data_IF_644229653972
#
_entry.id   IF_644229653972
#
_cell.length_a   1.000
_cell.length_b   1.000
_cell.length_c   1.000
_cell.angle_alpha   90.00
_cell.angle_beta   90.00
_cell.angle_gamma   90.00
#
_symmetry.space_group_name_H-M   'P 1'
#
loop_
_entity.id
_entity.type
_entity.pdbx_description
1 polymer ?
#
# COMPACT_ATOMS: atom_id res chain seq x y z
N UNK A 1 24.89 -23.43 -47.52
CA UNK A 1 23.40 -23.24 -47.34
C UNK A 1 23.17 -24.16 -46.19
N UNK A 2 23.45 -25.24 -45.22
CA UNK A 2 23.31 -25.92 -44.39
C UNK A 2 24.01 -25.43 -42.77
N UNK A 3 24.65 -25.05 -42.76
CA UNK A 3 25.74 -24.66 -41.39
C UNK A 3 25.32 -23.04 -41.57
N UNK A 4 24.77 -21.70 -42.26
CA UNK A 4 24.14 -21.09 -42.36
C UNK A 4 22.84 -20.90 -41.73
N UNK A 5 22.12 -22.08 -42.64
CA UNK A 5 20.70 -22.66 -41.49
C UNK A 5 21.24 -22.27 -40.02
N UNK A 6 22.14 -23.81 -39.99
CA UNK A 6 22.03 -23.91 -38.84
C UNK A 6 22.64 -22.76 -37.65
N UNK A 7 23.41 -21.28 -37.90
CA UNK A 7 23.73 -20.99 -37.47
C UNK A 7 22.28 -20.11 -37.19
N UNK A 8 21.78 -19.32 -38.27
CA UNK A 8 20.54 -18.36 -38.13
C UNK A 8 19.48 -19.32 -36.81
N UNK A 9 19.23 -20.24 -37.09
CA UNK A 9 18.06 -21.22 -35.83
C UNK A 9 18.61 -21.06 -34.54
N UNK A 10 20.10 -21.05 -34.53
CA UNK A 10 21.04 -21.03 -33.28
C UNK A 10 20.76 -19.56 -33.01
N UNK A 11 21.26 -18.49 -33.48
CA UNK A 11 21.06 -16.91 -33.25
C UNK A 11 19.65 -16.61 -32.77
N UNK A 12 18.43 -17.04 -33.77
CA UNK A 12 16.92 -16.77 -33.63
C UNK A 12 16.73 -17.87 -32.20
N UNK A 13 17.06 -18.56 -31.85
CA UNK A 13 16.65 -19.26 -30.56
C UNK A 13 17.36 -18.47 -29.38
N UNK A 14 18.38 -17.88 -29.37
CA UNK A 14 19.28 -17.20 -28.22
C UNK A 14 18.33 -15.57 -28.11
N UNK A 15 18.06 -15.40 -29.27
CA UNK A 15 17.01 -14.29 -28.94
C UNK A 15 15.99 -13.98 -28.43
N UNK A 16 15.18 -15.45 -28.69
CA UNK A 16 13.80 -16.03 -28.32
C UNK A 16 13.66 -16.15 -26.52
N UNK A 17 15.30 -16.80 -26.82
CA UNK A 17 15.68 -16.82 -24.95
C UNK A 17 15.92 -16.11 -24.28
N UNK A 18 16.55 -14.61 -24.58
CA UNK A 18 16.76 -13.57 -24.05
C UNK A 18 16.43 -12.68 -24.42
N UNK A 19 14.79 -12.40 -24.85
CA UNK A 19 13.62 -11.59 -25.12
C UNK A 19 12.68 -12.53 -23.85
N UNK A 20 12.53 -13.98 -23.62
CA UNK A 20 11.62 -14.79 -22.72
C UNK A 20 12.36 -14.12 -21.37
N UNK A 21 13.29 -14.43 -20.78
CA UNK A 21 14.18 -13.57 -19.54
C UNK A 21 13.97 -12.27 -19.69
N UNK A 22 14.15 -11.35 -20.52
CA UNK A 22 13.92 -9.70 -19.96
C UNK A 22 12.59 -9.40 -19.67
N UNK A 23 11.46 -10.52 -20.69
CA UNK A 23 9.80 -10.13 -20.16
C UNK A 23 9.70 -10.45 -18.87
N UNK A 24 10.38 -12.08 -18.49
CA UNK A 24 10.01 -12.65 -17.01
C UNK A 24 10.69 -11.63 -15.98
N UNK A 25 11.89 -11.38 -16.01
CA UNK A 25 12.61 -10.45 -15.34
C UNK A 25 11.94 -8.85 -15.12
N UNK A 26 11.19 -8.30 -15.91
CA UNK A 26 10.67 -6.98 -16.16
C UNK A 26 9.14 -7.28 -15.52
N UNK A 27 8.59 -8.45 -15.56
CA UNK A 27 7.21 -8.78 -14.86
C UNK A 27 6.95 -8.69 -13.52
N UNK A 28 6.43 -7.88 -12.90
CA UNK A 28 5.78 -7.14 -12.00
C UNK A 28 5.18 -8.25 -11.42
N UNK A 29 5.49 -9.19 -10.27
CA UNK A 29 4.31 -10.31 -9.89
C UNK A 29 4.46 -9.45 -8.15
N UNK A 30 3.32 -9.88 -8.24
CA UNK A 30 2.98 -9.63 -6.48
C UNK A 30 3.89 -10.21 -5.40
N UNK A 31 3.75 -9.56 -4.28
CA UNK A 31 5.12 -10.28 -3.82
C UNK A 31 4.12 -10.92 -2.65
N UNK A 32 4.77 -12.07 -1.61
CA UNK A 32 4.26 -12.73 -0.79
C UNK A 32 4.14 -12.01 0.68
N UNK A 33 3.25 -12.15 1.20
CA UNK A 33 2.41 -11.75 2.75
C UNK A 33 3.82 -12.21 3.63
N UNK A 34 4.68 -12.60 3.44
CA UNK A 34 5.86 -13.27 4.08
C UNK A 34 7.29 -13.17 3.72
N UNK A 35 8.46 -13.53 3.94
CA UNK A 35 9.87 -13.07 3.63
C UNK A 35 10.90 -11.92 4.66
N UNK A 36 11.74 -11.59 3.33
CA UNK A 36 12.63 -10.66 4.11
C UNK A 36 13.81 -11.43 4.98
N UNK A 37 14.08 -10.69 5.81
CA UNK A 37 15.14 -11.11 6.66
C UNK A 37 14.63 -11.92 8.04
N UNK A 38 14.60 -12.75 8.24
CA UNK A 38 14.22 -13.27 9.68
C UNK A 38 14.65 -12.91 10.59
N UNK A 39 13.52 -12.41 11.50
CA UNK A 39 13.11 -12.09 13.15
C UNK A 39 13.38 -12.81 14.07
N UNK A 40 14.27 -13.64 14.80
CA UNK A 40 14.56 -14.60 16.10
C UNK A 40 13.13 -14.03 17.04
N UNK A 41 12.95 -12.48 17.19
CA UNK A 41 11.62 -12.56 18.36
C UNK A 41 10.85 -11.38 17.33
N UNK A 42 9.95 -11.41 18.02
CA UNK A 42 8.53 -10.69 17.62
C UNK A 42 8.52 -8.79 18.11
N UNK A 43 9.04 -8.52 16.92
CA UNK A 43 9.27 -6.80 16.88
C UNK A 43 7.62 -6.23 16.38
N UNK A 44 7.24 -5.18 17.57
CA UNK A 44 6.00 -4.48 17.41
C UNK A 44 6.09 -2.89 17.32
N UNK A 45 5.76 -2.26 16.42
CA UNK A 45 5.50 -0.74 16.71
C UNK A 45 4.06 -0.40 17.08
N UNK A 46 4.19 0.81 18.13
CA UNK A 46 3.24 0.94 18.72
C UNK A 46 2.32 2.07 17.32
N UNK A 47 2.07 1.63 16.67
CA UNK A 47 0.92 2.12 15.58
C UNK A 47 -0.56 2.07 16.45
N UNK A 48 -1.24 2.98 15.97
CA UNK A 48 -2.45 2.88 16.45
C UNK A 48 -3.16 2.49 15.98
N UNK A 49 -4.41 1.98 16.06
CA UNK A 49 -5.94 1.09 15.91
C UNK A 49 -6.39 2.32 15.32
N UNK A 50 -6.85 2.49 14.10
CA UNK A 50 -8.09 3.32 13.68
C UNK A 50 -9.46 2.10 13.08
N UNK A 51 -10.14 2.28 13.03
CA UNK A 51 -11.00 1.52 12.42
C UNK A 51 -11.81 2.08 11.11
N UNK A 52 -11.92 2.16 10.21
CA UNK A 52 -12.62 2.65 9.06
C UNK A 52 -14.19 3.09 8.80
N UNK A 53 -14.96 1.95 10.16
CA UNK A 53 -16.56 1.36 10.42
C UNK A 53 -17.06 2.33 11.80
N UNK A 54 -15.96 3.03 12.33
CA UNK A 54 -15.97 3.33 13.54
C UNK A 54 -17.16 4.64 13.67
N UNK A 55 -17.85 5.03 14.42
CA UNK A 55 -18.93 5.23 14.64
C UNK A 55 -18.87 6.79 14.13
N UNK A 56 -17.52 7.69 14.95
CA UNK A 56 -17.71 9.04 14.94
C UNK A 56 -17.35 9.21 13.50
N UNK A 57 -17.08 8.33 12.49
CA UNK A 57 -17.01 9.46 10.75
C UNK A 57 -17.62 7.80 9.84
N UNK A 58 -17.71 6.81 10.16
CA UNK A 58 -17.90 5.54 9.33
C UNK A 58 -19.15 5.86 7.98
N UNK A 59 -20.21 7.15 8.44
CA UNK A 59 -21.09 7.64 7.52
C UNK A 59 -20.76 8.72 6.82
N UNK A 60 -19.38 9.39 7.12
CA UNK A 60 -18.99 10.06 6.25
C UNK A 60 -18.84 10.08 4.96
N UNK A 61 -18.51 10.49 3.68
CA UNK A 61 -18.93 10.42 2.06
C UNK A 61 -17.27 10.67 2.08
N UNK A 62 -16.63 9.81 1.25
CA UNK A 62 -15.51 9.55 1.21
C UNK A 62 -14.95 10.60 -0.17
N UNK A 63 -14.50 11.74 0.58
CA UNK A 63 -13.59 12.61 -0.04
C UNK A 63 -14.54 13.74 0.23
N UNK A 64 -15.62 13.30 0.68
CA UNK A 64 -16.95 14.75 0.76
C UNK A 64 -17.98 14.01 -0.53
N UNK A 65 -17.75 13.19 -1.50
CA UNK A 65 -18.75 12.46 -2.11
C UNK A 65 -19.38 11.47 -2.00
N UNK A 66 -20.28 11.64 -2.56
CA UNK A 66 -21.50 10.23 -1.45
C UNK A 66 -21.31 9.25 -2.76
N UNK A 67 -21.10 9.09 -3.86
CA UNK A 67 -21.11 8.97 -5.05
C UNK A 67 -19.77 7.41 -4.95
N UNK A 68 -18.73 8.47 -4.03
CA UNK A 68 -17.61 7.16 -3.53
C UNK A 68 -17.82 5.89 -2.43
N UNK A 69 -19.23 6.14 -2.05
CA UNK A 69 -19.26 5.82 -0.73
C UNK A 69 -19.16 6.47 0.46
N UNK A 70 -18.71 5.71 1.84
CA UNK A 70 -18.50 5.76 3.05
C UNK A 70 -17.11 5.60 3.27
N UNK A 71 -16.54 6.36 4.01
CA UNK A 71 -15.10 5.86 4.84
C UNK A 71 -15.48 4.61 5.62
N UNK A 72 -16.57 4.06 6.39
CA UNK A 72 -17.14 2.76 6.53
C UNK A 72 -17.07 1.89 6.13
N UNK A 73 -17.11 2.10 4.35
CA UNK A 73 -17.04 1.00 3.45
C UNK A 73 -15.90 0.65 2.50
N UNK A 74 -15.34 2.16 2.27
CA UNK A 74 -14.18 2.11 1.13
C UNK A 74 -12.65 2.76 2.21
N UNK A 75 -12.98 3.53 3.22
CA UNK A 75 -12.14 4.20 3.97
C UNK A 75 -11.06 3.31 4.16
N UNK A 76 -10.57 2.26 3.77
CA UNK A 76 -9.54 1.77 4.47
C UNK A 76 -8.07 2.20 3.71
N UNK A 77 -7.77 2.74 2.88
CA UNK A 77 -6.30 3.71 2.81
C UNK A 77 -6.77 5.03 3.46
N UNK A 78 -7.80 5.21 3.63
CA UNK A 78 -7.37 6.45 5.10
C UNK A 78 -7.29 5.95 6.24
N UNK A 79 -7.58 5.47 6.64
CA UNK A 79 -7.89 4.84 7.81
C UNK A 79 -6.44 4.60 8.18
N UNK A 80 -5.86 3.76 6.90
CA UNK A 80 -4.51 3.45 7.46
C UNK A 80 -3.06 4.45 7.07
N UNK A 81 -3.20 5.02 6.55
CA UNK A 81 -2.70 6.23 6.19
C UNK A 81 -2.85 7.65 7.54
N UNK A 82 -3.85 7.64 8.06
CA UNK A 82 -3.85 8.16 9.44
C UNK A 82 -3.32 7.54 10.39
N UNK A 83 -3.09 5.90 10.74
CA UNK A 83 -2.54 5.29 11.99
C UNK A 83 -0.53 5.78 11.45
N UNK A 84 -0.52 5.70 10.19
CA UNK A 84 1.15 5.82 9.87
C UNK A 84 1.58 7.79 10.02
N UNK A 85 0.29 8.66 9.99
CA UNK A 85 0.54 9.81 10.17
C UNK A 85 0.48 10.37 11.89
N UNK A 86 -0.12 9.41 12.31
CA UNK A 86 -0.44 9.46 14.00
C UNK A 86 1.07 8.93 14.69
N UNK A 87 1.53 7.35 14.32
CA UNK A 87 2.32 6.80 14.56
C UNK A 87 3.83 7.66 14.37
N UNK A 88 3.64 8.89 13.62
CA UNK A 88 4.97 9.70 13.60
C UNK A 88 4.21 10.80 14.40
N UNK A 89 3.32 11.27 14.92
CA UNK A 89 3.16 12.29 15.78
C UNK A 89 2.65 13.46 15.02
N UNK A 90 2.07 13.45 13.97
CA UNK A 90 0.78 14.01 13.27
C UNK A 90 -0.51 13.72 13.86
N UNK A 91 -1.05 14.66 14.81
CA UNK A 91 -2.18 14.35 15.14
C UNK A 91 -3.63 14.62 14.16
N UNK A 92 -3.79 13.31 13.76
CA UNK A 92 -4.82 13.72 12.72
C UNK A 92 -5.73 12.12 12.88
N UNK A 93 -7.02 11.86 12.64
CA UNK A 93 -7.46 11.10 12.71
C UNK A 93 -8.53 10.93 10.93
N UNK A 94 -9.05 9.71 11.40
CA UNK A 94 -9.71 9.51 9.42
C UNK A 94 -10.31 10.34 8.92
N UNK A 95 -11.21 10.90 9.97
CA UNK A 95 -11.90 12.00 9.29
C UNK A 95 -11.31 13.36 9.33
N UNK A 96 -10.14 13.68 9.73
CA UNK A 96 -9.87 14.55 9.52
C UNK A 96 -8.91 14.85 8.72
N UNK A 97 -8.35 13.54 8.29
CA UNK A 97 -7.55 13.30 7.09
C UNK A 97 -8.33 13.03 5.87
N UNK A 98 -9.50 12.63 5.79
CA UNK A 98 -10.77 12.42 5.08
C UNK A 98 -11.55 14.26 4.25
N UNK A 99 -11.36 15.22 5.21
CA UNK A 99 -11.58 15.73 5.06
C UNK A 99 -10.74 16.84 4.32
N UNK A 100 -9.07 16.81 4.90
CA UNK A 100 -8.22 17.30 4.36
C UNK A 100 -8.04 17.18 2.91
N UNK A 101 -7.81 15.88 2.41
CA UNK A 101 -7.68 15.46 1.28
C UNK A 101 -8.48 16.29 -0.06
N UNK A 102 -9.59 16.29 -0.21
CA UNK A 102 -10.42 17.17 -1.23
C UNK A 102 -9.98 18.89 -1.43
N UNK A 103 -9.16 19.07 -0.34
CA UNK A 103 -8.60 20.51 -0.07
C UNK A 103 -7.32 20.87 -0.44
N UNK A 104 -6.52 19.38 -0.88
CA UNK A 104 -5.12 19.66 -1.19
C UNK A 104 -4.98 18.70 -2.77
N UNK A 105 -6.62 18.24 -3.64
CA UNK A 105 -6.50 17.63 -5.23
C UNK A 105 -6.12 16.07 -4.55
N UNK A 106 -5.89 15.74 -3.61
CA UNK A 106 -6.01 13.93 -2.67
C UNK A 106 -6.57 13.39 -3.21
N UNK A 107 -7.53 13.22 -4.01
CA UNK A 107 -8.40 12.34 -4.12
C UNK A 107 -8.62 12.38 -5.52
N UNK A 108 -8.84 11.01 -6.23
CA UNK A 108 -9.43 10.67 -7.86
C UNK A 108 -10.48 10.95 -7.60
N UNK A 109 -11.22 10.87 -9.03
CA UNK A 109 -12.49 11.27 -8.77
C UNK A 109 -13.18 10.14 -8.71
N UNK A 110 -12.59 8.64 -8.11
CA UNK A 110 -13.39 7.61 -7.53
C UNK A 110 -13.40 7.66 -6.38
N UNK A 111 -12.71 8.67 -5.81
CA UNK A 111 -12.27 8.86 -4.13
C UNK A 111 -10.94 7.95 -3.58
N UNK A 112 -10.21 7.97 -4.39
CA UNK A 112 -8.89 6.58 -4.13
C UNK A 112 -8.20 8.28 -3.75
N UNK A 113 -7.21 7.90 -2.93
CA UNK A 113 -6.15 8.97 -2.55
C UNK A 113 -5.46 9.01 -3.78
N UNK A 114 -5.01 10.13 -4.11
CA UNK A 114 -3.84 10.40 -5.29
C UNK A 114 -2.71 10.38 -4.61
N UNK A 115 -2.33 8.86 -5.00
CA UNK A 115 -1.02 7.94 -4.52
C UNK A 115 -0.38 8.07 -6.15
N UNK A 116 -0.98 9.16 -7.27
CA UNK A 116 -0.31 8.87 -8.60
C UNK A 116 -0.55 7.19 -9.45
N UNK A 117 -0.14 6.15 -8.84
CA UNK A 117 -0.53 4.79 -9.72
C UNK A 117 -1.08 3.71 -8.59
N UNK A 118 -1.06 3.80 -7.66
CA UNK A 118 -1.58 2.70 -6.67
C UNK A 118 -2.90 1.99 -6.74
N UNK A 119 -3.81 2.55 -7.61
CA UNK A 119 -5.03 1.84 -7.65
C UNK A 119 -4.85 1.33 -8.70
N UNK A 120 -5.12 0.14 -9.52
CA UNK A 120 -5.38 -0.37 -10.53
C UNK A 120 -6.88 -0.26 -10.72
N UNK A 121 -7.03 0.40 -12.15
CA UNK A 121 -8.35 0.12 -12.51
C UNK A 121 -9.63 -1.12 -12.23
N UNK A 122 -10.30 -0.79 -11.00
CA UNK A 122 -11.46 -2.05 -11.18
C UNK A 122 -10.67 -3.45 -9.67
N UNK A 123 -9.74 -2.94 -9.31
CA UNK A 123 -9.23 -3.91 -8.08
C UNK A 123 -9.37 -3.57 -6.53
N UNK A 124 -10.68 -4.29 -5.87
CA UNK A 124 -11.18 -3.55 -4.47
C UNK A 124 -9.56 -4.26 -3.41
N UNK A 125 -8.88 -3.51 -3.55
CA UNK A 125 -7.66 -3.68 -2.87
C UNK A 125 -7.80 -2.71 -1.52
N UNK A 126 -7.64 -4.21 -0.59
CA UNK A 126 -7.77 -4.05 0.71
C UNK A 126 -6.24 -3.07 1.52
N UNK A 127 -6.25 -2.02 2.38
CA UNK A 127 -5.20 -1.10 2.56
C UNK A 127 -5.37 -1.51 4.25
N UNK A 128 -3.96 -1.87 4.46
CA UNK A 128 -3.57 -2.49 5.97
C UNK A 128 -2.11 -1.85 5.88
N UNK A 129 -1.72 -1.65 7.66
CA UNK A 129 -0.38 -1.35 8.12
C UNK A 129 -0.07 -2.01 8.50
N UNK A 130 1.35 -2.57 7.70
CA UNK A 130 2.45 -3.52 8.39
C UNK A 130 3.29 -2.72 9.69
N UNK A 131 3.08 -3.18 10.57
CA UNK A 131 4.05 -2.46 11.84
C UNK A 131 3.92 -3.55 12.65
N UNK A 132 4.76 -4.52 12.35
CA UNK A 132 5.46 -5.70 12.97
C UNK A 132 5.96 -6.93 12.53
N UNK A 133 6.66 -7.74 12.88
CA UNK A 133 7.21 -8.66 12.32
C UNK A 133 7.37 -9.61 13.44
N UNK A 134 7.16 -11.29 12.87
CA UNK A 134 7.82 -12.56 13.31
C UNK A 134 8.18 -13.49 12.81
N UNK A 135 9.48 -13.93 12.49
CA UNK A 135 9.87 -15.04 11.97
C UNK A 135 9.89 -14.25 10.52
N UNK A 136 9.47 -14.78 9.52
CA UNK A 136 8.97 -14.35 8.38
C UNK A 136 7.99 -13.59 7.89
N UNK A 137 6.97 -13.61 9.23
CA UNK A 137 5.22 -13.27 9.21
C UNK A 137 5.54 -11.38 9.14
N UNK A 138 4.90 -10.94 8.18
CA UNK A 138 4.43 -9.67 8.42
C UNK A 138 3.30 -9.23 9.33
N UNK A 139 3.25 -8.47 10.46
CA UNK A 139 2.04 -8.32 11.18
C UNK A 139 1.29 -6.97 10.84
N UNK A 140 -0.03 -6.86 10.70
CA UNK A 140 -0.29 -5.67 10.46
C UNK A 140 -1.52 -5.43 11.19
N UNK A 141 -1.78 -4.44 10.93
CA UNK A 141 -2.93 -3.24 11.37
C UNK A 141 -3.82 -3.05 10.82
N UNK A 142 -4.59 -3.62 11.02
CA UNK A 142 -5.75 -3.69 9.76
C UNK A 142 -7.11 -2.60 10.07
N UNK A 143 -7.34 -1.61 9.53
CA UNK A 143 -8.53 -0.72 9.64
C UNK A 143 -9.87 -1.18 9.39
N UNK A 144 -10.37 -2.40 8.32
CA UNK A 144 -11.31 -3.33 8.24
C UNK A 144 -12.01 -4.26 9.24
N UNK A 145 -12.48 -5.24 8.52
CA UNK A 145 -12.59 -6.43 9.88
C UNK A 145 -11.69 -6.84 10.13
N UNK A 146 -10.85 -7.17 9.82
CA UNK A 146 -9.41 -7.44 10.91
C UNK A 146 -9.46 -6.72 12.18
N UNK A 147 -9.92 -5.59 12.04
CA UNK A 147 -9.21 -4.41 13.38
C UNK A 147 -9.42 -4.55 14.61
N UNK A 148 -10.17 -6.22 14.78
CA UNK A 148 -10.74 -6.15 16.50
C UNK A 148 -9.58 -7.22 16.96
N UNK A 149 -9.01 -8.05 15.81
CA UNK A 149 -7.75 -8.65 16.09
C UNK A 149 -6.47 -8.48 16.74
N UNK A 150 -6.68 -6.79 16.70
CA UNK A 150 -5.19 -6.09 16.62
C UNK A 150 -4.09 -6.93 15.80
N UNK A 151 -2.67 -7.17 16.28
CA UNK A 151 -1.53 -7.28 15.28
C UNK A 151 -1.56 -8.63 14.91
N UNK A 152 -2.04 -9.12 13.57
CA UNK A 152 -2.10 -10.60 13.31
C UNK A 152 -1.21 -10.44 12.24
N UNK A 153 -0.54 -11.85 11.83
CA UNK A 153 -0.04 -11.90 10.29
C UNK A 153 -0.87 -11.88 8.93
N UNK A 154 -0.21 -11.09 8.31
CA UNK A 154 -0.67 -10.90 6.93
C UNK A 154 -1.15 -11.92 6.06
N UNK A 155 -0.50 -12.69 5.93
CA UNK A 155 -0.95 -13.86 5.32
C UNK A 155 -2.29 -14.56 5.80
N UNK A 156 -2.54 -13.87 6.66
CA UNK A 156 -4.56 -14.14 7.10
C UNK A 156 -5.25 -13.81 6.10
N UNK A 157 -4.42 -12.70 5.81
CA UNK A 157 -5.59 -11.84 4.54
C UNK A 157 -6.06 -12.73 3.52
N UNK A 158 -5.40 -13.73 3.17
CA UNK A 158 -5.44 -14.84 1.87
C UNK A 158 -4.95 -13.99 0.76
N UNK A 159 -4.44 -12.72 0.60
CA UNK A 159 -4.05 -12.77 -0.38
C UNK A 159 -2.38 -11.85 -0.91
N UNK A 160 -1.79 -12.21 -1.83
CA UNK A 160 -0.46 -11.37 -2.16
C UNK A 160 -1.02 -9.66 -2.02
N UNK A 161 0.72 -9.60 -1.87
CA UNK A 161 0.35 -7.82 -1.68
C UNK A 161 0.72 -7.40 -3.08
N UNK A 162 -0.07 -6.82 -3.72
CA UNK A 162 0.13 -5.56 -4.82
C UNK A 162 0.79 -4.35 -5.38
N UNK A 163 0.86 -3.30 -3.74
CA UNK A 163 2.15 -3.05 -3.74
C UNK A 163 2.54 -2.49 -2.45
N UNK A 164 3.63 -1.83 -2.37
CA UNK A 164 3.95 -1.49 -0.75
C UNK A 164 4.18 -0.08 -1.07
N UNK A 165 3.70 0.57 0.02
CA UNK A 165 4.26 2.81 0.09
C UNK A 165 4.79 2.35 1.39
N UNK A 166 6.11 3.25 1.85
CA UNK A 166 7.42 3.50 2.82
C UNK A 166 6.69 5.15 2.90
N UNK A 167 6.65 5.18 4.78
CA UNK A 167 6.48 6.70 4.98
C UNK A 167 7.52 6.74 6.22
N UNK A 168 8.08 7.96 5.83
CA UNK A 168 9.69 8.31 6.61
C UNK A 168 9.18 9.86 6.91
N UNK A 169 9.60 9.95 8.03
CA UNK A 169 9.92 11.61 8.82
C UNK A 169 11.12 11.92 7.92
N UNK A 170 10.25 13.27 7.65
CA UNK A 170 11.46 14.22 6.69
C UNK A 170 12.07 15.14 7.49
N UNK A 171 13.69 14.78 8.57
CA UNK A 171 14.55 15.27 9.28
C UNK A 171 14.58 16.57 8.70
N UNK A 172 13.76 17.95 9.06
CA UNK A 172 13.95 19.23 8.69
C UNK A 172 12.78 19.30 7.75
N UNK A 173 12.13 19.14 7.38
CA UNK A 173 10.74 20.12 6.84
C UNK A 173 10.32 21.59 7.53
N UNK A 174 11.17 21.57 8.54
CA UNK A 174 10.96 23.27 8.70
C UNK A 174 12.06 24.04 8.04
N UNK A 175 13.14 23.22 7.19
CA UNK A 175 13.99 23.89 6.62
C UNK A 175 14.20 24.73 5.50
N UNK A 176 13.40 23.63 4.75
CA UNK A 176 12.67 23.70 3.31
C UNK A 176 11.07 24.64 3.07
N UNK A 177 10.60 24.95 3.73
CA UNK A 177 9.73 25.77 3.81
C UNK A 177 9.91 27.11 4.11
N UNK A 178 11.16 27.28 4.63
CA UNK A 178 11.67 28.72 4.90
C UNK A 178 12.28 29.57 3.46
N UNK A 179 12.77 28.51 2.32
CA UNK A 179 14.03 28.75 1.61
C UNK A 179 12.57 29.04 0.34
N UNK A 180 11.74 28.54 0.40
CA UNK A 180 10.48 29.18 -0.81
C UNK A 180 9.77 30.54 -0.09
N UNK A 181 10.25 30.99 0.65
CA UNK A 181 9.48 32.39 0.75
C UNK A 181 10.35 33.36 0.72
#
# INVERSE_FOLDING_TARGET
MKRLLSFVIFVVVLLVAALAVHIDWTWKRKLSPRGGRYFFHRVELAVPSFRQSEEKWRDDPLGGVPENGTLGGEGCAVAATAMVFKFYGIDVDPQQLNWFLPLVDGYTENGWIYWDRAALPGSVTHFVVIAGKQGFDYLVRDPGAGSAKGLYPLRELGSDIEALRFYEPIANASSQLSAQK
#
